data_IF_794902034632
#
_entry.id   IF_794902034632
#
_cell.length_a   1.000
_cell.length_b   1.000
_cell.length_c   1.000
_cell.angle_alpha   90.00
_cell.angle_beta   90.00
_cell.angle_gamma   90.00
#
_symmetry.space_group_name_H-M   'P 1'
#
loop_
_entity.id
_entity.type
_entity.pdbx_description
1 polymer ?
#
# COMPACT_ATOMS: atom_id res chain seq x y z
N UNK A 1 34.59 10.46 -1.16
CA UNK A 1 33.31 10.53 -0.24
C UNK A 1 32.86 9.09 -0.79
N UNK A 2 32.48 8.54 0.34
CA UNK A 2 31.78 7.52 0.25
C UNK A 2 30.48 7.33 0.37
N UNK A 3 29.83 6.60 -0.47
CA UNK A 3 28.60 6.48 -0.86
C UNK A 3 28.02 5.86 0.13
N UNK A 4 27.31 6.38 1.32
CA UNK A 4 26.37 6.49 2.34
C UNK A 4 24.99 5.70 1.82
N UNK A 5 24.90 5.92 0.53
CA UNK A 5 23.39 5.98 -0.08
C UNK A 5 22.71 4.17 -0.42
N UNK A 6 23.45 3.32 -0.37
CA UNK A 6 23.35 1.96 -0.06
C UNK A 6 22.07 1.27 0.87
N UNK A 7 20.97 0.70 0.03
CA UNK A 7 20.36 0.16 1.28
C UNK A 7 21.03 -1.15 1.62
N UNK A 8 20.68 -0.87 3.50
CA UNK A 8 21.93 -2.49 3.79
C UNK A 8 21.26 -3.40 3.33
N UNK A 9 22.16 -4.51 3.11
CA UNK A 9 21.83 -5.95 2.64
C UNK A 9 21.32 -6.83 3.66
N UNK A 10 21.41 -6.57 5.03
CA UNK A 10 21.19 -7.27 6.59
C UNK A 10 20.38 -6.08 7.33
N UNK A 11 19.65 -6.18 8.01
CA UNK A 11 18.53 -5.53 8.63
C UNK A 11 18.98 -5.81 10.28
N UNK A 12 19.04 -4.95 11.10
CA UNK A 12 19.30 -5.28 12.83
C UNK A 12 18.09 -6.07 13.23
N UNK A 13 18.53 -6.75 13.84
CA UNK A 13 17.54 -7.95 14.76
C UNK A 13 16.82 -6.95 15.52
N UNK A 14 15.32 -6.66 15.07
CA UNK A 14 14.11 -6.43 15.82
C UNK A 14 12.59 -6.76 15.59
N UNK A 15 11.85 -6.69 16.58
CA UNK A 15 10.54 -7.23 16.46
C UNK A 15 9.57 -6.11 17.32
N UNK A 16 8.20 -5.71 17.02
CA UNK A 16 7.39 -5.55 17.74
C UNK A 16 6.02 -5.95 18.15
N UNK A 17 5.43 -5.82 19.61
CA UNK A 17 4.69 -6.83 20.26
C UNK A 17 3.01 -6.40 19.81
N UNK A 18 2.79 -5.37 18.81
CA UNK A 18 1.48 -5.31 18.31
C UNK A 18 1.61 -4.69 16.57
N UNK A 19 0.37 -4.74 15.98
CA UNK A 19 0.33 -4.74 14.90
C UNK A 19 -1.39 -3.58 14.86
N UNK A 20 -1.49 -2.78 14.02
CA UNK A 20 -0.47 -2.17 12.80
C UNK A 20 1.13 -1.83 14.03
N UNK A 21 2.41 -1.82 13.07
CA UNK A 21 3.37 -1.76 13.69
C UNK A 21 4.42 -0.35 13.76
N UNK A 22 4.73 0.77 14.69
CA UNK A 22 4.70 2.10 14.57
C UNK A 22 6.51 2.01 13.51
N UNK A 23 6.21 2.96 12.83
CA UNK A 23 7.74 3.02 11.92
C UNK A 23 8.51 3.56 12.43
N UNK A 24 8.60 5.05 13.26
CA UNK A 24 9.57 5.40 14.03
C UNK A 24 10.15 4.78 15.33
N UNK A 25 9.97 3.78 15.39
CA UNK A 25 10.50 2.75 16.31
C UNK A 25 11.34 1.54 15.48
N UNK A 26 11.40 1.47 14.24
CA UNK A 26 12.06 0.79 13.01
C UNK A 26 13.71 1.93 13.20
N UNK A 27 14.78 0.48 13.26
CA UNK A 27 15.78 0.90 12.79
C UNK A 27 16.37 -0.24 11.63
N UNK A 28 17.28 0.43 10.93
CA UNK A 28 17.05 2.12 10.38
C UNK A 28 15.59 2.23 9.88
N UNK A 29 14.89 3.63 10.12
CA UNK A 29 13.99 3.86 9.51
C UNK A 29 13.61 3.55 7.86
N UNK A 30 12.41 3.23 7.65
CA UNK A 30 12.22 3.22 5.67
C UNK A 30 12.60 4.47 5.48
N UNK A 31 13.07 4.31 3.72
CA UNK A 31 12.91 4.71 3.16
C UNK A 31 11.89 5.40 1.98
N UNK A 32 11.23 6.63 2.19
CA UNK A 32 9.61 6.77 1.43
C UNK A 32 10.23 7.50 0.84
N UNK A 33 11.17 8.54 0.18
CA UNK A 33 11.39 9.46 -0.68
C UNK A 33 12.55 9.25 -1.29
N UNK A 34 12.30 8.67 -2.57
CA UNK A 34 13.37 8.91 -3.52
C UNK A 34 14.83 10.12 -3.85
N UNK A 35 16.02 10.29 -3.30
CA UNK A 35 16.38 11.27 -3.14
C UNK A 35 16.41 12.17 -5.13
N UNK A 36 16.30 11.31 -6.01
CA UNK A 36 16.63 11.91 -7.53
C UNK A 36 15.41 12.09 -8.12
N UNK A 37 14.26 11.61 -7.31
CA UNK A 37 12.95 11.97 -8.19
C UNK A 37 12.64 13.13 -8.13
N UNK A 38 12.49 13.43 -9.83
CA UNK A 38 11.85 14.60 -10.21
C UNK A 38 10.26 14.94 -10.80
N UNK A 39 9.88 15.83 -9.98
CA UNK A 39 8.49 15.62 -10.42
C UNK A 39 8.26 16.58 -11.77
N UNK A 40 7.08 15.95 -12.61
CA UNK A 40 6.48 16.01 -13.37
C UNK A 40 5.09 16.98 -13.66
N UNK A 41 4.73 16.69 -12.22
CA UNK A 41 3.12 17.39 -12.31
C UNK A 41 2.16 16.32 -12.57
N UNK A 42 2.77 15.02 -12.81
CA UNK A 42 1.72 13.56 -13.62
C UNK A 42 0.16 13.88 -12.91
N UNK A 43 0.58 13.96 -11.40
CA UNK A 43 -1.28 14.02 -10.86
C UNK A 43 -1.42 15.47 -10.51
N UNK A 44 -1.16 16.82 -10.62
CA UNK A 44 -1.80 18.13 -10.72
C UNK A 44 -2.87 18.28 -11.02
N UNK A 45 -3.49 18.89 -9.74
CA UNK A 45 -4.84 18.90 -9.71
C UNK A 45 -5.75 17.56 -9.00
N UNK A 46 -5.08 16.45 -9.09
CA UNK A 46 -6.26 15.21 -8.91
C UNK A 46 -6.10 15.42 -7.16
N UNK A 47 -7.06 14.41 -6.71
CA UNK A 47 -7.21 14.45 -5.63
C UNK A 47 -7.28 12.52 -4.76
N UNK A 48 -6.27 11.97 -3.63
CA UNK A 48 -6.12 10.43 -4.08
C UNK A 48 -6.78 10.70 -2.37
N UNK A 49 -7.40 9.36 -2.24
CA UNK A 49 -7.44 8.29 -0.77
C UNK A 49 -6.40 7.55 -0.77
N UNK A 50 -5.51 7.25 0.07
CA UNK A 50 -4.82 6.21 0.32
C UNK A 50 -4.90 5.11 1.50
N UNK A 51 -5.54 4.04 1.32
CA UNK A 51 -5.38 3.38 3.31
C UNK A 51 -3.99 2.74 3.15
N UNK A 52 -3.93 3.26 4.79
CA UNK A 52 -2.34 2.72 5.31
C UNK A 52 -1.67 3.91 4.98
N UNK A 53 -2.14 5.11 4.62
CA UNK A 53 -1.20 5.82 4.15
C UNK A 53 0.02 6.42 5.18
N UNK A 54 -0.46 6.18 6.51
CA UNK A 54 0.09 6.70 7.87
C UNK A 54 2.02 6.65 7.17
N UNK A 55 2.49 4.90 7.17
CA UNK A 55 3.84 4.45 6.92
C UNK A 55 3.99 3.93 5.72
N UNK A 56 5.39 3.22 5.57
CA UNK A 56 6.07 2.32 4.71
C UNK A 56 5.65 2.56 3.06
N UNK A 57 4.64 1.50 2.36
CA UNK A 57 4.59 1.85 1.34
C UNK A 57 3.32 3.54 0.95
N UNK A 58 2.40 3.07 2.28
CA UNK A 58 1.38 4.03 1.99
C UNK A 58 2.19 5.60 2.17
N UNK A 59 2.77 5.71 2.90
CA UNK A 59 3.76 7.00 3.19
C UNK A 59 4.40 7.57 1.55
N UNK A 60 4.72 6.57 1.50
CA UNK A 60 6.22 6.79 0.42
C UNK A 60 5.00 7.16 -1.02
N UNK A 61 3.68 6.76 -0.72
CA UNK A 61 3.18 6.95 -2.03
C UNK A 61 2.51 8.22 -1.76
N UNK A 62 1.98 8.80 -0.85
CA UNK A 62 1.32 9.70 -0.37
C UNK A 62 2.05 11.29 -0.09
N UNK A 63 3.74 10.78 -0.05
CA UNK A 63 4.38 11.96 -0.58
C UNK A 63 5.06 12.20 -2.12
N UNK A 64 5.24 10.93 -2.60
CA UNK A 64 5.46 11.21 -3.80
C UNK A 64 4.49 11.81 -4.72
N UNK A 65 2.78 11.30 -4.29
CA UNK A 65 2.02 11.78 -5.01
C UNK A 65 1.58 13.45 -5.06
N UNK A 66 1.99 14.01 -3.58
CA UNK A 66 2.10 15.17 -2.85
C UNK A 66 2.88 16.33 -4.16
N UNK A 67 4.33 15.26 -4.42
CA UNK A 67 5.42 16.27 -5.37
C UNK A 67 4.77 15.90 -6.74
N UNK A 68 3.88 14.60 -7.26
CA UNK A 68 3.39 15.12 -8.54
C UNK A 68 1.98 16.39 -8.36
N UNK A 69 1.66 16.65 -7.33
CA UNK A 69 0.63 17.67 -7.79
C UNK A 69 -0.58 17.44 -7.11
N UNK A 70 -0.65 15.99 -6.52
CA UNK A 70 -2.24 15.78 -6.34
C UNK A 70 -2.68 15.77 -4.26
N UNK A 71 -3.65 16.68 -4.30
CA UNK A 71 -3.78 16.74 -2.81
C UNK A 71 -4.21 15.17 -2.39
N UNK A 72 -4.50 14.62 -0.80
CA UNK A 72 -4.28 13.18 -0.29
C UNK A 72 -5.28 13.55 0.73
N UNK A 73 -6.22 12.28 1.17
CA UNK A 73 -6.81 11.43 2.34
C UNK A 73 -5.81 10.55 2.50
N UNK A 74 -5.20 10.36 3.56
CA UNK A 74 -4.89 9.46 4.66
C UNK A 74 -5.66 8.91 5.61
N UNK A 75 -5.89 7.20 5.20
CA UNK A 75 -6.68 6.67 6.33
C UNK A 75 -5.78 5.46 6.91
N UNK A 76 -5.58 5.40 8.19
CA UNK A 76 -5.08 4.79 9.10
C UNK A 76 -5.89 4.12 10.39
N UNK A 77 -5.57 3.29 10.76
CA UNK A 77 -5.86 2.23 11.93
C UNK A 77 -6.05 3.08 13.49
N UNK A 78 -4.44 3.58 14.32
CA UNK A 78 -4.50 4.08 14.89
C UNK A 78 -3.10 4.52 15.03
N UNK A 79 -2.34 5.01 14.41
CA UNK A 79 -0.91 4.88 14.48
C UNK A 79 -0.42 6.78 14.40
N UNK A 80 -1.43 7.28 15.33
CA UNK A 80 -1.45 8.74 14.96
C UNK A 80 -0.23 9.55 14.58
N UNK A 81 0.78 9.36 15.23
CA UNK A 81 1.94 9.55 15.21
C UNK A 81 2.94 9.93 13.58
N UNK A 82 2.83 8.58 13.16
CA UNK A 82 3.31 8.10 11.81
C UNK A 82 2.18 9.01 10.81
N UNK A 83 1.15 8.93 11.49
CA UNK A 83 0.14 9.81 10.28
C UNK A 83 0.49 11.64 10.26
N UNK A 84 0.77 11.86 11.13
CA UNK A 84 1.21 12.97 11.44
C UNK A 84 2.42 13.73 10.67
N UNK A 85 3.40 12.53 10.67
CA UNK A 85 4.58 12.47 9.78
C UNK A 85 4.15 12.83 8.76
N UNK A 86 3.79 11.87 8.55
CA UNK A 86 2.72 11.56 6.67
C UNK A 86 2.57 12.88 6.43
N UNK A 87 1.18 13.60 7.34
CA UNK A 87 0.77 14.52 6.61
C UNK A 87 1.93 15.97 6.52
N UNK A 88 2.56 15.95 7.60
CA UNK A 88 3.69 16.98 7.23
C UNK A 88 5.02 17.40 6.37
N UNK A 89 4.85 15.56 5.70
CA UNK A 89 5.48 15.77 4.34
C UNK A 89 4.95 15.95 3.44
N UNK A 90 3.65 15.91 3.16
CA UNK A 90 2.42 15.80 1.99
C UNK A 90 2.47 17.69 2.18
N UNK A 91 2.55 18.09 3.06
CA UNK A 91 2.07 19.63 2.95
C UNK A 91 3.64 20.82 3.14
N UNK A 92 4.60 19.93 3.13
CA UNK A 92 6.19 20.71 3.11
C UNK A 92 5.63 20.26 1.17
N UNK A 93 5.39 19.82 0.66
CA UNK A 93 5.10 19.41 -0.91
C UNK A 93 4.41 20.88 -1.30
N UNK A 94 3.45 21.40 -0.36
CA UNK A 94 2.55 22.47 -0.15
C UNK A 94 1.20 22.04 -1.15
N UNK A 95 1.07 20.87 -1.00
CA UNK A 95 -0.14 19.89 -1.33
C UNK A 95 -1.16 19.85 0.25
N UNK A 96 -2.67 19.62 0.29
CA UNK A 96 -3.33 18.84 0.97
C UNK A 96 -3.38 17.85 1.96
N UNK A 97 -3.14 17.54 2.94
CA UNK A 97 -3.19 15.99 3.34
C UNK A 97 -4.10 16.37 4.72
N UNK A 98 -5.38 14.85 4.53
CA UNK A 98 -6.57 14.64 5.58
C UNK A 98 -6.16 13.73 6.42
N UNK A 99 -6.08 13.76 7.47
CA UNK A 99 -6.03 12.13 8.41
C UNK A 99 -7.57 11.76 8.55
N UNK A 100 -7.62 10.46 8.44
CA UNK A 100 -8.63 9.65 8.95
C UNK A 100 -8.85 8.59 9.53
N UNK A 101 -8.52 8.47 11.11
CA UNK A 101 -8.37 7.04 12.01
C UNK A 101 -9.79 6.09 11.84
N UNK A 102 -9.67 5.29 11.44
CA UNK A 102 -10.26 4.05 11.83
C UNK A 102 -10.06 2.72 11.35
N UNK A 103 -10.95 1.76 11.46
CA UNK A 103 -10.92 0.22 10.85
C UNK A 103 -11.83 0.53 9.27
N UNK A 104 -10.93 0.05 8.20
CA UNK A 104 -11.81 -0.22 7.05
C UNK A 104 -12.05 -1.41 6.87
N UNK A 105 -11.38 -3.16 7.96
CA UNK A 105 -12.36 -3.53 8.37
C UNK A 105 -14.79 -3.64 7.95
N UNK A 106 -14.92 -2.68 8.74
CA UNK A 106 -15.60 -1.69 8.62
C UNK A 106 -16.36 -1.20 7.75
N UNK A 107 -17.69 -1.79 7.09
CA UNK A 107 -18.10 -1.43 5.80
C UNK A 107 -18.47 0.05 5.93
N UNK A 108 -19.38 0.56 7.52
CA UNK A 108 -19.86 1.62 7.51
C UNK A 108 -19.15 2.75 7.44
N UNK A 109 -17.49 2.59 8.49
CA UNK A 109 -16.65 3.39 8.08
C UNK A 109 -15.87 3.55 6.90
N UNK A 110 -15.71 2.63 6.19
CA UNK A 110 -15.61 2.96 4.65
C UNK A 110 -16.33 4.03 3.39
N UNK A 111 -17.50 3.71 4.52
CA UNK A 111 -19.04 4.90 3.61
C UNK A 111 -18.52 6.31 4.34
N UNK A 112 -17.95 6.09 5.16
CA UNK A 112 -17.79 7.63 6.15
C UNK A 112 -16.62 8.37 5.77
N UNK A 113 -15.65 7.06 5.64
CA UNK A 113 -14.20 7.69 4.71
C UNK A 113 -14.45 8.67 3.10
N UNK A 114 -15.01 8.01 2.50
CA UNK A 114 -15.68 8.20 1.46
C UNK A 114 -16.21 9.89 1.59
N UNK A 115 -16.96 9.87 2.28
CA UNK A 115 -17.76 11.15 2.49
C UNK A 115 -17.05 12.11 3.19
N UNK A 116 -16.35 12.00 3.75
CA UNK A 116 -15.11 12.63 4.69
C UNK A 116 -14.18 13.15 3.37
N UNK A 117 -13.56 12.34 2.77
CA UNK A 117 -12.78 12.69 1.35
C UNK A 117 -13.18 13.89 0.25
N UNK A 118 -14.49 13.47 0.16
CA UNK A 118 -15.09 14.50 -0.62
C UNK A 118 -15.59 15.14 -0.30
N UNK A 119 -16.16 15.91 1.18
CA UNK A 119 -16.01 17.02 1.91
C UNK A 119 -15.04 17.62 1.95
N UNK A 120 -14.06 17.28 2.46
CA UNK A 120 -12.35 17.69 2.26
C UNK A 120 -12.00 17.98 1.16
N UNK A 121 -12.23 17.28 -0.13
CA UNK A 121 -10.98 17.14 -1.16
C UNK A 121 -11.71 17.99 -2.43
N UNK A 122 -13.38 17.49 -2.14
CA UNK A 122 -14.08 18.10 -3.25
C UNK A 122 -14.79 16.94 -4.57
N UNK A 123 -13.89 15.83 -3.77
CA UNK A 123 -13.92 15.23 -5.45
C UNK A 123 -13.03 13.99 -4.77
N UNK A 124 -12.52 12.89 -5.61
CA UNK A 124 -11.85 11.73 -5.78
C UNK A 124 -11.84 11.45 -7.09
N UNK A 125 -10.73 11.37 -6.87
CA UNK A 125 -10.28 11.10 -8.27
C UNK A 125 -9.06 9.60 -8.70
N UNK A 126 -8.71 9.32 -7.40
CA UNK A 126 -7.56 8.63 -7.01
C UNK A 126 -7.56 7.11 -6.06
N UNK A 127 -8.13 6.05 -5.79
CA UNK A 127 -7.94 5.09 -4.87
C UNK A 127 -7.35 4.23 -4.49
N UNK A 128 -6.26 4.26 -3.70
CA UNK A 128 -5.05 3.12 -3.29
C UNK A 128 -5.29 2.03 -2.09
N UNK A 129 -5.78 1.37 -2.25
CA UNK A 129 -6.09 -0.09 -1.39
C UNK A 129 -5.01 -0.41 -1.26
N UNK A 130 -4.10 0.32 -0.24
CA UNK A 130 -2.98 -0.24 0.13
C UNK A 130 -2.98 -0.92 1.78
N UNK A 131 -3.93 -0.78 2.75
CA UNK A 131 -3.57 -1.16 4.04
C UNK A 131 -4.12 -2.74 3.49
N UNK A 132 -3.11 -3.16 4.71
CA UNK A 132 -3.12 -4.86 5.48
C UNK A 132 -2.50 -5.22 6.67
N UNK A 133 -3.12 -6.44 6.81
CA UNK A 133 -2.48 -7.11 8.32
C UNK A 133 -2.08 -8.51 7.56
N UNK A 134 -1.18 -9.14 8.50
CA UNK A 134 -0.66 -10.46 8.36
C UNK A 134 -0.42 -10.76 9.72
N UNK A 135 -0.44 -12.66 10.16
CA UNK A 135 -0.37 -13.19 10.96
C UNK A 135 0.00 -14.39 10.81
N UNK A 136 1.19 -14.81 10.74
CA UNK A 136 1.91 -15.75 10.35
C UNK A 136 1.50 -17.28 11.43
N UNK A 137 0.97 -18.73 10.62
CA UNK A 137 1.04 -19.62 11.68
C UNK A 137 2.01 -20.49 10.44
N UNK A 138 2.39 -21.50 11.68
CA UNK A 138 3.79 -22.80 11.30
C UNK A 138 2.37 -23.77 10.98
N UNK A 139 1.11 -23.46 10.90
CA UNK A 139 0.42 -24.98 10.99
C UNK A 139 -0.76 -24.30 10.29
N UNK A 140 -2.00 -24.78 8.98
CA UNK A 140 -3.15 -23.84 8.83
C UNK A 140 -4.26 -24.52 10.32
N UNK A 141 -4.01 -25.37 11.32
CA UNK A 141 -4.71 -25.62 11.82
C UNK A 141 -5.01 -24.68 13.25
N UNK A 142 -3.57 -24.05 12.68
CA UNK A 142 -3.74 -22.88 13.87
C UNK A 142 -4.27 -21.49 13.32
N UNK A 143 -4.87 -21.63 12.29
CA UNK A 143 -5.45 -20.51 11.76
C UNK A 143 -7.08 -20.38 12.48
N UNK A 144 -7.29 -19.63 13.18
CA UNK A 144 -8.47 -19.22 13.84
C UNK A 144 -9.69 -18.97 12.98
N UNK A 145 -10.61 -18.69 13.20
CA UNK A 145 -11.72 -18.57 12.48
C UNK A 145 -12.07 -16.89 12.80
N UNK A 146 -11.04 -16.45 13.77
CA UNK A 146 -11.42 -15.07 14.11
C UNK A 146 -10.26 -14.37 13.79
N UNK A 147 -9.08 -15.10 13.54
CA UNK A 147 -7.64 -14.67 13.00
C UNK A 147 -8.25 -14.44 10.86
N UNK A 148 -8.52 -15.64 10.48
CA UNK A 148 -9.26 -15.64 9.18
C UNK A 148 -10.07 -14.60 8.58
N UNK A 149 -11.16 -14.37 9.64
CA UNK A 149 -12.23 -13.39 9.00
C UNK A 149 -11.21 -11.90 8.89
N UNK A 150 -10.79 -11.61 10.35
CA UNK A 150 -9.75 -10.35 10.38
C UNK A 150 -8.98 -9.76 9.03
N UNK A 151 -8.06 -11.31 8.91
CA UNK A 151 -7.14 -10.92 7.66
C UNK A 151 -7.93 -10.65 6.58
N UNK A 152 -9.17 -11.08 6.25
CA UNK A 152 -9.73 -11.01 4.98
C UNK A 152 -10.66 -9.70 4.95
N UNK A 153 -11.25 -9.51 6.15
CA UNK A 153 -11.88 -8.15 6.70
C UNK A 153 -10.98 -7.02 6.09
N UNK A 154 -9.51 -7.22 6.64
CA UNK A 154 -8.66 -5.67 6.53
C UNK A 154 -8.68 -5.97 4.64
N UNK A 155 -8.13 -6.82 4.66
CA UNK A 155 -7.46 -7.16 3.16
C UNK A 155 -7.95 -7.22 2.08
N UNK A 156 -9.34 -7.71 2.35
CA UNK A 156 -10.35 -7.76 0.76
C UNK A 156 -11.35 -6.85 1.18
N UNK A 157 -11.80 -7.14 2.24
CA UNK A 157 -13.54 -6.65 2.09
C UNK A 157 -13.10 -5.40 2.03
N UNK A 158 -12.51 -4.55 2.91
CA UNK A 158 -12.17 -3.23 2.96
C UNK A 158 -12.14 -3.05 1.54
N UNK A 159 -12.09 -3.55 0.53
CA UNK A 159 -11.26 -3.09 -0.99
C UNK A 159 -12.93 -2.94 -1.70
N UNK A 160 -13.70 -4.26 -1.39
CA UNK A 160 -14.98 -4.12 -1.79
C UNK A 160 -15.80 -2.89 -0.79
N UNK A 161 -15.47 -3.10 -0.22
CA UNK A 161 -16.85 -1.33 0.55
C UNK A 161 -16.15 -0.21 0.20
N UNK A 162 -14.90 -0.03 0.26
CA UNK A 162 -14.49 1.20 -0.70
C UNK A 162 -14.68 1.67 -1.93
N UNK A 163 -14.45 0.80 -2.58
CA UNK A 163 -14.74 0.66 -4.27
C UNK A 163 -16.41 0.83 -4.55
N UNK A 164 -17.61 0.28 -3.60
CA UNK A 164 -18.82 0.18 -4.06
C UNK A 164 -18.75 1.39 -3.18
N UNK A 165 -18.13 2.11 -2.32
CA UNK A 165 -18.56 3.96 -1.67
C UNK A 165 -18.26 4.59 -2.29
N UNK A 166 -17.03 4.69 -3.17
CA UNK A 166 -16.42 5.27 -3.91
C UNK A 166 -17.04 5.28 -5.77
N UNK A 167 -17.17 4.48 -6.11
CA UNK A 167 -18.30 4.23 -7.40
C UNK A 167 -19.25 5.45 -7.76
N UNK A 168 -20.19 5.92 -7.12
CA UNK A 168 -21.15 7.16 -7.59
C UNK A 168 -19.99 8.35 -7.99
N UNK A 169 -19.10 8.52 -7.54
CA UNK A 169 -18.50 9.86 -7.47
C UNK A 169 -16.90 9.42 -8.66
N UNK A 170 -16.63 8.31 -8.48
CA UNK A 170 -15.54 7.98 -9.81
C UNK A 170 -16.16 8.23 -11.17
N UNK A 171 -14.89 9.15 -12.00
CA UNK A 171 -15.65 9.42 -13.67
C UNK A 171 -14.28 8.74 -14.20
N UNK A 172 -14.77 9.02 -15.38
CA UNK A 172 -13.56 8.73 -16.35
C UNK A 172 -12.69 9.63 -16.59
N UNK A 173 -11.26 8.57 -16.66
CA UNK A 173 -10.02 9.07 -16.09
C UNK A 173 -9.51 9.35 -14.43
N UNK A 174 -10.55 8.48 -13.60
CA UNK A 174 -10.56 8.03 -12.62
C UNK A 174 -9.34 6.48 -12.26
N UNK A 175 -8.73 6.00 -11.59
CA UNK A 175 -7.69 5.05 -11.58
C UNK A 175 -8.14 4.52 -10.23
N UNK A 176 -8.32 3.14 -9.72
CA UNK A 176 -7.87 2.41 -8.62
C UNK A 176 -6.85 1.34 -8.74
N UNK A 177 -5.91 1.59 -7.45
CA UNK A 177 -4.42 1.00 -7.67
C UNK A 177 -4.66 -0.05 -6.21
N UNK A 178 -4.43 -0.89 -6.17
CA UNK A 178 -4.77 -1.97 -5.14
C UNK A 178 -2.95 -2.91 -5.15
N UNK A 179 -3.04 -2.94 -3.70
CA UNK A 179 -1.69 -3.51 -3.51
C UNK A 179 -2.04 -5.37 -3.24
N UNK A 180 -1.67 -5.88 -3.76
CA UNK A 180 -1.50 -7.33 -3.59
C UNK A 180 -0.39 -7.54 -3.10
N UNK A 181 0.70 -8.48 -3.73
CA UNK A 181 1.44 -9.14 -3.21
C UNK A 181 2.79 -10.57 -4.06
N UNK A 182 3.69 -10.39 -4.01
CA UNK A 182 4.54 -11.44 -4.34
C UNK A 182 3.61 -12.89 -4.06
N UNK A 183 3.28 -12.90 -2.82
CA UNK A 183 2.30 -14.08 -2.08
C UNK A 183 1.57 -14.76 -2.56
N UNK A 184 1.19 -14.26 -3.57
CA UNK A 184 -0.26 -13.70 -4.43
C UNK A 184 -0.12 -15.09 -5.51
N UNK A 185 1.05 -14.97 -5.71
CA UNK A 185 1.69 -16.18 -7.04
C UNK A 185 2.66 -17.43 -6.64
N UNK A 186 3.04 -16.95 -5.23
CA UNK A 186 4.23 -18.12 -5.06
C UNK A 186 3.47 -18.97 -3.68
N UNK A 187 2.76 -18.30 -3.36
CA UNK A 187 2.33 -18.45 -1.80
C UNK A 187 3.16 -18.13 -0.46
N UNK A 188 2.96 -18.42 1.07
CA UNK A 188 4.00 -18.31 1.71
C UNK A 188 3.18 -19.60 2.87
N UNK A 189 3.87 -20.59 3.48
CA UNK A 189 3.95 -21.57 4.34
C UNK A 189 3.52 -21.03 5.39
N UNK A 190 4.34 -19.89 5.84
CA UNK A 190 3.48 -19.13 6.92
C UNK A 190 2.27 -18.21 7.08
N UNK A 191 2.39 -17.96 5.90
CA UNK A 191 1.00 -16.58 6.00
C UNK A 191 0.16 -16.77 4.56
N UNK A 192 -0.60 -18.03 5.35
CA UNK A 192 -1.64 -18.90 4.93
C UNK A 192 -3.10 -17.91 4.09
N UNK A 193 -3.40 -17.23 5.34
CA UNK A 193 -4.28 -16.38 5.20
C UNK A 193 -4.25 -15.67 4.28
N UNK A 194 -3.44 -14.60 4.51
CA UNK A 194 -2.37 -13.48 4.06
C UNK A 194 -2.61 -14.04 2.21
N UNK A 195 -1.77 -14.76 2.14
CA UNK A 195 -1.21 -15.11 0.89
C UNK A 195 -3.21 -15.64 -0.02
N UNK A 196 -3.72 -16.16 0.37
CA UNK A 196 -4.91 -16.30 -0.26
C UNK A 196 -5.86 -14.87 -0.21
N UNK A 197 -5.95 -14.01 0.68
CA UNK A 197 -6.67 -12.47 0.34
C UNK A 197 -5.82 -11.52 -0.97
N UNK A 198 -4.27 -11.70 -0.99
CA UNK A 198 -3.38 -11.51 -1.91
C UNK A 198 -3.49 -12.02 -3.46
N UNK A 199 -3.91 -13.79 -3.07
CA UNK A 199 -4.25 -13.51 -4.66
C UNK A 199 -6.35 -13.31 -4.74
N UNK A 200 -7.17 -13.07 -3.70
CA UNK A 200 -8.19 -13.03 -3.71
C UNK A 200 -7.96 -11.23 -4.42
N UNK A 201 -6.96 -10.09 -4.05
CA UNK A 201 -6.76 -8.90 -4.99
C UNK A 201 -6.71 -8.35 -6.24
N UNK A 202 -5.46 -9.84 -6.69
CA UNK A 202 -5.34 -10.26 -7.98
C UNK A 202 -6.67 -10.48 -9.10
N UNK A 203 -7.32 -11.23 -8.68
CA UNK A 203 -8.73 -11.84 -9.26
C UNK A 203 -9.74 -10.67 -9.10
N UNK A 204 -10.10 -9.96 -7.73
CA UNK A 204 -10.83 -8.23 -7.95
C UNK A 204 -10.01 -7.54 -8.58
N UNK A 205 -8.91 -7.24 -8.84
CA UNK A 205 -8.23 -6.07 -9.84
C UNK A 205 -8.83 -6.74 -11.14
N UNK A 206 -8.53 -7.79 -11.55
CA UNK A 206 -9.07 -8.49 -13.40
C UNK A 206 -10.43 -8.04 -13.12
N UNK A 207 -11.09 -8.86 -12.45
CA UNK A 207 -12.80 -8.62 -12.71
C UNK A 207 -12.82 -7.05 -12.72
N UNK A 208 -12.51 -5.95 -11.58
CA UNK A 208 -13.24 -5.24 -11.74
C UNK A 208 -12.86 -3.96 -12.87
N UNK A 209 -11.30 -4.59 -13.22
CA UNK A 209 -10.88 -3.67 -14.49
C UNK A 209 -11.89 -3.72 -15.65
N UNK A 210 -12.71 -5.22 -15.96
CA UNK A 210 -13.16 -5.48 -17.04
C UNK A 210 -14.52 -4.53 -16.84
N UNK A 211 -14.91 -4.75 -15.48
CA UNK A 211 -16.21 -4.38 -15.28
C UNK A 211 -16.59 -2.62 -15.69
N UNK A 212 -15.25 -1.65 -15.08
CA UNK A 212 -14.87 -0.41 -15.17
C UNK A 212 -14.64 0.14 -16.53
N UNK A 213 -14.14 -0.73 -17.44
CA UNK A 213 -13.33 -0.26 -18.58
C UNK A 213 -14.35 0.32 -19.63
N UNK A 214 -15.39 0.35 -19.76
CA UNK A 214 -16.56 0.88 -20.71
C UNK A 214 -16.55 2.46 -20.04
N UNK A 215 -16.42 2.32 -18.88
CA UNK A 215 -16.79 3.63 -17.93
C UNK A 215 -15.83 4.57 -18.06
N UNK A 216 -14.69 3.75 -18.59
CA UNK A 216 -13.18 5.13 -18.68
C UNK A 216 -12.79 5.31 -17.13
N UNK A 217 -12.80 4.41 -16.82
CA UNK A 217 -11.95 3.77 -15.03
C UNK A 217 -11.17 2.49 -15.27
N UNK A 218 -9.81 2.59 -14.73
CA UNK A 218 -8.68 1.92 -14.71
C UNK A 218 -8.37 1.71 -13.53
N UNK A 219 -8.29 -0.12 -13.41
CA UNK A 219 -7.89 -0.44 -11.89
C UNK A 219 -6.74 -1.58 -12.15
N UNK A 220 -5.82 -1.18 -12.00
CA UNK A 220 -4.36 -2.25 -11.55
C UNK A 220 -4.38 -2.32 -10.36
N UNK A 221 -2.68 -3.36 -9.92
CA UNK A 221 -1.77 -3.34 -8.80
C UNK A 221 -0.68 -3.38 -9.02
N UNK A 222 -0.09 -2.99 -7.26
CA UNK A 222 1.22 -3.50 -7.48
C UNK A 222 1.32 -4.86 -6.59
N UNK A 223 2.78 -5.28 -7.13
CA UNK A 223 2.73 -7.04 -6.21
C UNK A 223 3.97 -6.44 -5.07
N UNK A 224 4.22 -5.96 -4.79
CA UNK A 224 5.58 -6.10 -3.69
C UNK A 224 5.96 -7.36 -3.59
N UNK A 225 7.83 -7.35 -3.45
CA UNK A 225 8.13 -8.22 -2.65
C UNK A 225 8.16 -8.35 -1.63
N UNK A 226 9.44 -8.55 -0.70
CA UNK A 226 9.90 -7.84 0.89
C UNK A 226 10.46 -6.56 1.10
N UNK A 227 9.46 -5.98 1.34
CA UNK A 227 9.81 -4.68 1.57
C UNK A 227 9.65 -3.98 3.29
N UNK A 228 10.79 -2.85 3.35
CA UNK A 228 11.18 -2.54 4.66
C UNK A 228 10.04 -1.99 5.32
N UNK A 229 8.96 -2.13 5.99
CA UNK A 229 7.86 -1.43 6.57
C UNK A 229 7.61 -1.97 8.05
N UNK A 230 6.56 -1.24 8.55
CA UNK A 230 6.50 -1.54 10.02
C UNK A 230 5.71 -2.76 9.87
N UNK A 231 5.01 -3.55 8.72
CA UNK A 231 4.68 -4.90 9.16
C UNK A 231 5.20 -5.98 9.32
N UNK A 232 6.92 -5.76 9.11
CA UNK A 232 7.46 -6.75 9.15
C UNK A 232 7.88 -7.06 10.54
N UNK A 233 8.40 -5.95 11.40
CA UNK A 233 8.65 -5.89 12.66
C UNK A 233 7.70 -6.17 13.61
N UNK A 234 6.42 -5.97 13.23
CA UNK A 234 5.40 -6.20 13.72
C UNK A 234 4.71 -7.32 13.61
N UNK A 235 5.43 -8.42 12.33
CA UNK A 235 4.82 -9.62 12.04
C UNK A 235 5.90 -10.27 12.74
N UNK A 236 7.05 -10.26 12.68
CA UNK A 236 7.98 -11.65 12.24
C UNK A 236 8.70 -11.30 14.02
N UNK A 237 9.22 -12.01 14.23
CA UNK A 237 10.82 -12.24 15.51
C UNK A 237 12.13 -11.33 14.69
N UNK A 238 12.70 -10.90 15.66
CA UNK A 238 13.66 -10.48 15.44
C UNK A 238 14.85 -11.19 14.37
N UNK A 239 14.79 -12.30 14.26
CA UNK A 239 15.98 -13.25 13.84
C UNK A 239 15.40 -13.05 12.04
N UNK A 240 14.08 -13.66 12.16
CA UNK A 240 13.19 -13.33 10.50
C UNK A 240 13.74 -12.20 10.30
N UNK A 241 13.17 -11.11 10.70
CA UNK A 241 13.76 -9.86 10.23
C UNK A 241 15.14 -9.42 10.21
N UNK A 242 16.06 -9.89 10.38
CA UNK A 242 17.20 -9.92 10.34
C UNK A 242 17.38 -10.71 9.02
N UNK A 243 17.00 -11.72 8.45
CA UNK A 243 17.24 -12.29 7.30
C UNK A 243 16.63 -11.76 6.33
N UNK A 244 15.40 -10.79 6.33
CA UNK A 244 14.35 -10.52 5.34
C UNK A 244 14.92 -9.53 4.16
N UNK A 245 14.22 -10.02 3.18
CA UNK A 245 15.18 -9.91 1.98
C UNK A 245 16.30 -10.46 1.58
N UNK A 246 17.01 -11.06 2.03
CA UNK A 246 18.43 -11.54 1.60
C UNK A 246 18.22 -13.16 0.72
N UNK A 247 16.66 -13.54 0.87
CA UNK A 247 16.77 -14.74 -0.50
C UNK A 247 15.89 -13.65 -1.66
N UNK A 248 15.88 -12.75 -1.92
CA UNK A 248 16.05 -11.91 -3.39
C UNK A 248 17.23 -12.10 -4.16
N UNK A 249 17.22 -11.88 -5.52
CA UNK A 249 18.06 -12.13 -6.54
C UNK A 249 18.86 -11.00 -6.16
N UNK A 250 18.11 -9.58 -5.95
CA UNK A 250 18.93 -8.27 -5.27
C UNK A 250 19.53 -8.52 -4.03
N UNK A 251 19.01 -9.84 -3.63
CA UNK A 251 20.59 -9.69 -2.07
C UNK A 251 19.61 -8.67 -0.80
N UNK A 252 18.45 -8.10 -1.22
CA UNK A 252 18.30 -7.60 0.27
C UNK A 252 16.59 -6.70 -0.04
N UNK A 253 15.95 -6.07 1.15
CA UNK A 253 14.25 -6.11 0.87
C UNK A 253 14.95 -4.81 -0.17
N UNK A 254 13.47 -4.45 -0.36
CA UNK A 254 13.03 -3.10 -0.99
C UNK A 254 13.06 -1.76 -0.08
N UNK A 255 12.86 -0.65 -0.42
CA UNK A 255 12.28 0.35 0.24
C UNK A 255 10.67 0.73 -0.12
N UNK A 256 10.35 1.49 0.29
CA UNK A 256 9.19 2.26 -0.05
C UNK A 256 9.12 2.85 -1.00
N UNK A 257 9.79 3.53 -1.17
CA UNK A 257 10.68 4.51 -2.40
C UNK A 257 10.22 3.89 -2.93
N UNK A 258 11.08 2.83 -3.02
CA UNK A 258 10.92 1.94 -4.39
C UNK A 258 10.01 1.79 -5.61
N UNK A 259 9.20 1.34 -4.73
CA UNK A 259 7.47 1.32 -4.57
C UNK A 259 6.73 2.21 -5.41
N UNK A 260 6.36 3.90 -4.94
CA UNK A 260 6.24 4.73 -4.75
C UNK A 260 5.57 4.86 -6.63
N UNK A 261 7.28 4.76 -6.75
CA UNK A 261 7.52 5.18 -8.97
C UNK A 261 6.03 4.18 -9.74
N UNK A 262 5.94 3.26 -9.07
CA UNK A 262 4.90 2.09 -9.21
C UNK A 262 3.24 2.49 -9.61
N UNK A 263 3.10 2.98 -8.43
CA UNK A 263 1.55 3.74 -7.92
C UNK A 263 1.46 5.10 -8.34
N UNK A 264 3.08 5.62 -8.54
CA UNK A 264 2.50 6.98 -9.84
C UNK A 264 2.02 7.10 -11.31
N UNK A 265 2.42 5.95 -12.05
CA UNK A 265 2.92 5.54 -13.24
C UNK A 265 1.51 5.18 -13.18
N UNK A 266 0.62 4.28 -12.45
CA UNK A 266 -0.49 3.62 -12.65
C UNK A 266 -1.64 5.00 -12.57
N UNK A 267 -1.35 5.13 -11.72
CA UNK A 267 -2.36 6.59 -11.23
C UNK A 267 -2.46 7.73 -12.02
N UNK A 268 -1.53 8.29 -12.87
CA UNK A 268 -1.45 9.16 -13.84
C UNK A 268 -1.41 8.63 -15.53
N UNK A 269 -1.52 9.32 -16.81
CA UNK A 269 -1.87 9.23 -17.94
C UNK A 269 -0.52 8.75 -18.27
N UNK A 270 0.23 8.75 -17.75
CA UNK A 270 1.69 7.78 -18.55
C UNK A 270 0.81 5.99 -18.48
N UNK A 271 -0.44 5.79 -18.53
CA UNK A 271 -0.78 4.54 -18.14
C UNK A 271 -2.01 4.63 -18.53
N UNK A 272 -2.55 5.57 -19.46
CA UNK A 272 -3.85 5.17 -20.34
C UNK A 272 -4.53 3.90 -21.19
N UNK A 273 -3.44 3.09 -21.60
CA UNK A 273 -4.05 1.98 -21.91
C UNK A 273 -3.39 0.76 -21.24
N UNK A 274 -3.99 0.58 -19.79
CA UNK A 274 -2.78 -0.03 -18.65
C UNK A 274 -4.47 -0.42 -18.04
N UNK A 275 -5.11 -1.23 -17.83
CA UNK A 275 -6.01 -1.83 -16.97
C UNK A 275 -5.65 -3.04 -16.76
N UNK A 276 -6.51 -3.92 -15.36
CA UNK A 276 -6.06 -5.05 -14.74
C UNK A 276 -4.86 -5.80 -15.13
N UNK A 277 -3.76 -4.86 -15.39
CA UNK A 277 -2.24 -5.15 -14.99
C UNK A 277 -2.01 -5.55 -13.58
N UNK A 278 -0.78 -5.78 -13.09
CA UNK A 278 0.05 -5.69 -11.76
C UNK A 278 1.65 -5.71 -12.25
N UNK A 279 1.81 -4.85 -11.49
CA UNK A 279 3.37 -4.49 -11.67
C UNK A 279 3.95 -5.46 -10.45
N UNK A 280 5.18 -5.72 -10.76
CA UNK A 280 5.68 -6.56 -9.91
C UNK A 280 6.86 -5.79 -9.80
N UNK A 281 7.09 -4.47 -8.16
CA UNK A 281 8.72 -4.82 -7.79
C UNK A 281 8.59 -5.46 -6.42
N UNK A 282 9.48 -6.58 -7.09
CA UNK A 282 10.29 -7.50 -5.83
C UNK A 282 11.50 -8.26 -6.00
N UNK A 283 12.90 -7.23 -6.50
CA UNK A 283 13.87 -7.45 -6.18
C UNK A 283 14.32 -9.01 -6.72
N UNK A 284 13.45 -8.76 -8.20
CA UNK A 284 13.86 -9.81 -9.50
C UNK A 284 13.88 -10.87 -9.26
N UNK A 285 12.65 -11.58 -8.45
CA UNK A 285 11.58 -12.59 -7.95
C UNK A 285 11.06 -12.96 -9.59
N UNK A 286 11.19 -13.96 -10.28
CA UNK A 286 10.19 -14.50 -11.57
C UNK A 286 9.28 -14.88 -11.08
N UNK A 287 8.02 -14.50 -11.13
CA UNK A 287 6.67 -15.04 -11.14
C UNK A 287 6.13 -15.11 -12.24
N UNK A 288 5.11 -15.99 -12.51
CA UNK A 288 4.04 -16.22 -13.53
C UNK A 288 2.72 -16.13 -13.56
N UNK A 289 2.17 -15.11 -13.67
CA UNK A 289 0.94 -14.94 -13.38
C UNK A 289 -0.25 -14.86 -13.90
#
# INVERSE_FOLDING_TARGET
MSDNNQTPKTLPPQEQDHQPGIESEMKPLPKYEPANYKAAGKLKGKAALITGGDSGIGRAVAVLFAKEGADVVISYLNEHSDAEETKRQVEQEGRKCILIPGDIGEETFCQDLINKTLEGLGKLDILINNAAEQHPQDKIEDITADQLERTFRTNIFSMFYLTKAAMPHLKAGSTIVNTTSITAYRGSKDLIDYSATKGAILSFTRSLSTNLAEKGIRVNAVAPGPIWTPLIPSTFDAKKVSEFGGTQPMKRPGQPEELAPAYVYLASDDSTYVTGQVIHVNGGEVVNG
#
